data_IF_884289090720
#
_entry.id   IF_884289090720
#
_cell.length_a   1.000
_cell.length_b   1.000
_cell.length_c   1.000
_cell.angle_alpha   90.00
_cell.angle_beta   90.00
_cell.angle_gamma   90.00
#
_symmetry.space_group_name_H-M   'P 1'
#
loop_
_entity.id
_entity.type
_entity.pdbx_description
1 polymer ?
#
# COMPACT_ATOMS: atom_id res chain seq x y z
N UNK A 1 11.49 44.18 10.22
CA UNK A 1 10.53 43.74 10.10
C UNK A 1 10.22 42.62 9.32
N UNK A 2 10.29 41.21 9.76
CA UNK A 2 10.50 40.37 9.25
C UNK A 2 9.22 39.53 9.11
N UNK A 3 8.04 39.97 7.81
CA UNK A 3 6.59 39.14 7.87
C UNK A 3 7.16 37.82 7.41
N UNK A 4 6.58 37.24 8.63
CA UNK A 4 6.20 35.52 8.55
C UNK A 4 5.39 35.33 7.55
N UNK A 5 5.82 34.47 6.53
CA UNK A 5 4.58 34.02 5.72
C UNK A 5 3.79 33.01 6.36
N UNK A 6 2.64 33.01 5.99
CA UNK A 6 1.77 31.83 6.60
C UNK A 6 2.01 30.43 5.65
N UNK A 7 2.80 29.62 6.59
CA UNK A 7 2.78 28.24 6.21
C UNK A 7 1.71 27.42 6.23
N UNK A 8 1.20 27.20 5.30
CA UNK A 8 -0.29 25.82 4.98
C UNK A 8 -1.04 26.07 5.11
N UNK A 9 -1.96 25.99 4.15
CA UNK A 9 -3.94 25.80 4.23
C UNK A 9 -3.46 24.60 3.55
N UNK A 10 -2.37 23.90 2.70
CA UNK A 10 -2.65 23.21 1.41
C UNK A 10 -2.91 21.93 1.82
N UNK A 11 -2.62 21.36 2.66
CA UNK A 11 -2.15 19.53 2.86
C UNK A 11 -3.54 18.87 3.52
N UNK A 12 -4.68 19.23 4.25
CA UNK A 12 -5.66 19.10 4.22
C UNK A 12 -6.67 19.02 3.08
N UNK A 13 -6.54 20.11 2.39
CA UNK A 13 -7.55 19.59 1.77
C UNK A 13 -7.42 18.99 0.44
N UNK A 14 -5.93 18.81 -0.23
CA UNK A 14 -5.34 17.95 -1.44
C UNK A 14 -5.73 16.62 -1.04
N UNK A 15 -5.44 15.91 0.14
CA UNK A 15 -5.81 14.60 0.81
C UNK A 15 -7.44 14.45 0.94
N UNK A 16 -8.33 15.40 1.05
CA UNK A 16 -9.56 15.51 1.35
C UNK A 16 -10.15 14.91 -0.36
N UNK A 17 -9.48 16.05 -1.44
CA UNK A 17 -9.85 15.91 -2.94
C UNK A 17 -9.10 14.56 -3.52
N UNK A 18 -7.83 13.99 -2.98
CA UNK A 18 -7.68 12.67 -3.21
C UNK A 18 -8.65 11.30 -3.18
N UNK A 19 -9.39 11.70 -2.02
CA UNK A 19 -10.11 10.63 -1.36
C UNK A 19 -11.40 10.55 -1.63
N UNK A 20 -11.77 11.86 -2.17
CA UNK A 20 -13.00 11.70 -2.87
C UNK A 20 -13.24 11.28 -4.20
N UNK A 21 -12.37 11.36 -4.53
CA UNK A 21 -11.85 10.93 -5.99
C UNK A 21 -11.54 9.29 -5.88
N UNK A 22 -11.08 8.93 -5.38
CA UNK A 22 -11.12 7.24 -5.10
C UNK A 22 -12.20 6.97 -4.63
N UNK A 23 -13.10 7.23 -3.48
CA UNK A 23 -14.36 6.93 -2.83
C UNK A 23 -15.19 6.94 -4.81
N UNK A 24 -15.77 8.04 -5.53
CA UNK A 24 -16.49 8.27 -6.73
C UNK A 24 -15.82 6.76 -7.70
N UNK A 25 -14.70 6.69 -8.10
CA UNK A 25 -14.40 6.20 -8.88
C UNK A 25 -13.86 4.31 -8.22
N UNK A 26 -14.24 3.90 -7.34
CA UNK A 26 -14.35 2.51 -7.01
C UNK A 26 -15.37 1.55 -7.21
N UNK A 27 -16.81 2.24 -7.49
CA UNK A 27 -17.71 1.79 -7.51
C UNK A 27 -17.98 1.58 -9.34
N UNK A 28 -17.70 2.08 -9.76
CA UNK A 28 -17.31 2.27 -11.91
C UNK A 28 -16.61 1.16 -11.78
N UNK A 29 -15.66 0.83 -11.16
CA UNK A 29 -14.74 -0.37 -11.00
C UNK A 29 -14.83 -1.49 -11.31
N UNK A 30 -15.93 -1.50 -9.86
CA UNK A 30 -16.18 -2.72 -9.29
C UNK A 30 -17.32 -3.42 -10.27
N UNK A 31 -18.27 -2.67 -10.80
CA UNK A 31 -19.23 -2.72 -12.01
C UNK A 31 -18.42 -3.54 -13.20
N UNK A 32 -17.63 -2.47 -13.24
CA UNK A 32 -16.73 -3.21 -14.72
C UNK A 32 -16.04 -4.39 -14.42
N UNK A 33 -15.29 -4.61 -13.21
CA UNK A 33 -14.83 -5.84 -13.03
C UNK A 33 -15.77 -6.98 -13.01
N UNK A 34 -17.25 -7.04 -12.52
CA UNK A 34 -18.08 -7.94 -12.77
C UNK A 34 -18.36 -8.21 -13.94
N UNK A 35 -18.78 -7.31 -14.68
CA UNK A 35 -19.00 -7.33 -15.74
C UNK A 35 -17.89 -8.39 -17.15
N UNK A 36 -16.97 -7.83 -16.80
CA UNK A 36 -15.49 -8.40 -17.50
C UNK A 36 -15.44 -9.85 -17.09
N UNK A 37 -15.56 -9.95 -15.33
CA UNK A 37 -15.32 -11.41 -14.98
C UNK A 37 -16.34 -12.52 -15.68
N UNK A 38 -18.17 -12.00 -16.09
CA UNK A 38 -19.41 -12.55 -15.74
C UNK A 38 -19.02 -13.09 -17.54
N UNK A 39 -18.65 -11.58 -18.58
CA UNK A 39 -18.53 -12.26 -19.77
C UNK A 39 -17.64 -12.96 -19.81
N UNK A 40 -16.35 -12.41 -19.71
CA UNK A 40 -15.20 -13.56 -20.51
C UNK A 40 -14.58 -14.88 -19.40
N UNK A 41 -15.67 -14.97 -18.38
CA UNK A 41 -15.34 -16.17 -17.59
C UNK A 41 -14.97 -17.33 -17.64
N UNK A 42 -14.73 -17.99 -19.48
CA UNK A 42 -13.66 -19.14 -20.15
C UNK A 42 -12.76 -18.15 -20.79
N UNK A 43 -12.15 -17.18 -20.27
CA UNK A 43 -11.10 -16.48 -21.14
C UNK A 43 -10.05 -17.01 -20.10
N UNK A 44 -8.52 -17.26 -20.44
CA UNK A 44 -7.48 -17.85 -19.79
C UNK A 44 -7.09 -16.44 -18.90
N UNK A 45 -6.68 -15.20 -19.46
CA UNK A 45 -6.46 -14.07 -18.59
C UNK A 45 -7.66 -13.50 -18.20
N UNK A 46 -8.72 -13.83 -17.52
CA UNK A 46 -9.85 -13.31 -17.12
C UNK A 46 -9.45 -12.81 -15.65
N UNK A 47 -9.54 -11.23 -15.00
CA UNK A 47 -8.79 -10.94 -13.48
C UNK A 47 -10.16 -11.64 -12.82
N UNK A 48 -10.08 -12.94 -12.26
CA UNK A 48 -11.13 -13.52 -11.55
C UNK A 48 -10.93 -13.25 -10.11
N UNK A 49 -11.65 -13.09 -9.55
CA UNK A 49 -11.60 -12.41 -8.39
C UNK A 49 -11.47 -10.59 -7.46
N UNK A 50 -11.38 -10.45 -8.91
CA UNK A 50 -10.69 -8.42 -9.01
C UNK A 50 -12.20 -7.89 -8.40
N UNK A 51 -13.43 -8.20 -9.19
CA UNK A 51 -14.08 -7.84 -8.39
C UNK A 51 -14.46 -7.40 -6.92
N UNK A 52 -14.73 -8.74 -6.07
CA UNK A 52 -14.38 -8.60 -4.78
C UNK A 52 -13.26 -8.35 -4.04
N UNK A 53 -12.25 -8.59 -4.74
CA UNK A 53 -11.25 -7.38 -4.35
C UNK A 53 -11.05 -6.02 -4.02
N UNK A 54 -11.77 -5.30 -5.38
CA UNK A 54 -12.09 -4.12 -5.29
C UNK A 54 -13.23 -3.86 -4.39
N UNK A 55 -14.03 -4.58 -4.10
CA UNK A 55 -15.59 -4.77 -2.80
C UNK A 55 -14.88 -4.27 -1.49
N UNK A 56 -13.67 -5.20 -0.85
CA UNK A 56 -12.76 -5.37 -0.15
C UNK A 56 -12.06 -3.63 -0.03
N UNK A 57 -11.43 -3.52 -0.71
CA UNK A 57 -10.82 -2.22 -0.66
C UNK A 57 -11.76 -1.20 -0.75
N UNK A 58 -12.88 -0.75 -0.93
CA UNK A 58 -14.38 0.28 -1.06
C UNK A 58 -14.36 0.45 0.72
N UNK A 59 -14.90 -0.89 0.86
CA UNK A 59 -14.77 -1.06 2.34
C UNK A 59 -13.72 -0.64 3.34
N UNK A 60 -12.83 -1.30 3.05
CA UNK A 60 -11.42 -0.55 3.90
C UNK A 60 -10.92 0.70 4.02
N UNK A 61 -11.07 1.42 2.87
CA UNK A 61 -11.09 2.79 2.70
C UNK A 61 -12.11 3.86 2.92
N UNK A 62 -13.21 3.06 3.42
CA UNK A 62 -14.40 4.41 3.69
C UNK A 62 -14.53 4.10 5.05
N UNK A 63 -13.99 3.01 6.02
CA UNK A 63 -13.52 2.37 7.17
C UNK A 63 -12.46 3.66 7.45
N UNK A 64 -11.16 3.44 6.61
CA UNK A 64 -10.03 4.43 6.98
C UNK A 64 -10.77 5.65 7.11
N UNK A 65 -10.86 6.24 6.19
CA UNK A 65 -11.87 7.82 5.84
C UNK A 65 -12.43 8.39 7.36
N UNK A 66 -13.53 7.02 7.64
CA UNK A 66 -14.44 7.71 8.98
C UNK A 66 -13.42 7.53 10.05
N UNK A 67 -12.43 7.23 10.51
CA UNK A 67 -11.76 7.09 11.05
C UNK A 67 -10.80 8.26 11.11
N UNK A 68 -9.73 8.78 10.13
CA UNK A 68 -9.31 9.78 9.68
C UNK A 68 -10.42 11.10 10.31
N UNK A 69 -11.02 11.07 9.78
CA UNK A 69 -12.34 12.67 9.90
C UNK A 69 -12.29 12.68 11.66
N UNK A 70 -12.88 11.17 12.00
CA UNK A 70 -13.69 11.80 13.50
C UNK A 70 -13.35 11.13 14.48
N UNK A 71 -11.70 10.61 14.60
CA UNK A 71 -10.78 10.61 15.30
C UNK A 71 -9.12 11.33 15.10
N UNK A 72 -8.89 11.40 14.14
CA UNK A 72 -7.16 11.71 13.78
C UNK A 72 -7.26 12.89 13.69
N UNK A 73 -7.84 13.67 12.43
CA UNK A 73 -8.56 15.09 12.06
C UNK A 73 -8.57 15.94 13.67
N UNK A 74 -10.01 15.52 14.27
CA UNK A 74 -10.20 16.18 15.42
C UNK A 74 -8.53 16.49 16.92
N UNK A 75 -8.14 15.24 17.06
CA UNK A 75 -6.85 14.79 17.60
C UNK A 75 -5.70 15.75 16.84
N UNK A 76 -5.37 16.00 16.02
CA UNK A 76 -4.35 16.75 15.29
C UNK A 76 -4.72 18.57 15.12
N UNK A 77 -6.13 19.11 15.16
CA UNK A 77 -6.57 20.20 15.20
C UNK A 77 -6.36 20.52 16.98
N UNK A 78 -6.58 19.85 17.76
CA UNK A 78 -6.56 20.57 19.23
C UNK A 78 -5.47 20.18 19.91
N UNK A 79 -4.19 20.26 18.67
CA UNK A 79 -3.01 20.43 19.43
C UNK A 79 -2.22 19.00 20.09
N UNK A 80 -1.39 19.36 21.14
CA UNK A 80 -0.71 17.92 21.81
C UNK A 80 -1.81 17.19 22.69
N UNK A 81 -1.80 16.08 21.53
CA UNK A 81 -2.86 14.79 22.22
C UNK A 81 -1.79 13.88 22.86
N UNK A 82 -1.63 13.54 24.14
CA UNK A 82 -0.78 12.70 24.81
C UNK A 82 -1.30 11.33 24.19
N UNK A 83 -2.50 10.62 23.51
CA UNK A 83 -2.79 9.57 23.23
C UNK A 83 -2.92 9.29 21.29
N UNK A 84 -2.13 10.42 20.98
CA UNK A 84 -1.87 10.64 19.11
C UNK A 84 -1.53 9.21 18.58
N UNK A 85 -0.28 8.81 19.55
CA UNK A 85 0.23 7.90 18.83
C UNK A 85 -0.33 6.57 18.68
N UNK A 86 -0.93 6.07 19.23
CA UNK A 86 -1.78 4.88 18.92
C UNK A 86 -2.54 5.24 17.77
N UNK A 87 -3.69 5.97 17.40
CA UNK A 87 -4.17 6.22 16.40
C UNK A 87 -3.48 6.42 14.66
N UNK A 88 -2.36 7.25 15.42
CA UNK A 88 -1.59 7.41 14.09
C UNK A 88 -0.70 5.82 13.24
N UNK A 89 -0.67 5.19 14.57
CA UNK A 89 0.04 3.74 14.28
C UNK A 89 -0.72 2.59 13.58
N UNK A 90 -2.28 2.60 13.84
CA UNK A 90 -3.16 2.11 13.01
C UNK A 90 -3.58 2.72 12.00
N UNK A 91 -3.20 4.30 11.89
CA UNK A 91 -3.63 4.75 10.51
C UNK A 91 -2.41 4.12 9.25
N UNK A 92 -1.46 3.76 10.15
CA UNK A 92 -0.25 3.33 9.41
C UNK A 92 -0.33 1.77 9.04
N UNK A 93 -0.56 1.24 9.34
CA UNK A 93 -0.91 -0.01 9.85
C UNK A 93 -1.95 -0.47 8.39
N UNK A 94 -2.90 0.51 8.29
CA UNK A 94 -4.05 0.62 7.25
C UNK A 94 -3.47 0.70 5.80
N UNK A 95 -2.53 1.60 5.97
CA UNK A 95 -1.90 2.48 4.65
C UNK A 95 -1.12 0.64 4.02
N UNK A 96 -0.20 0.36 5.04
CA UNK A 96 0.98 -1.09 4.84
C UNK A 96 -0.51 -2.02 3.89
N UNK A 97 -1.51 -2.35 4.65
CA UNK A 97 -2.52 -3.50 3.91
C UNK A 97 -3.01 -2.87 2.41
N UNK A 98 -3.62 -1.44 2.62
CA UNK A 98 -3.79 -0.53 1.28
C UNK A 98 -2.83 -1.33 0.13
N UNK A 99 -1.71 -0.94 0.41
CA UNK A 99 -0.41 -1.32 -0.60
C UNK A 99 -0.17 -2.86 -1.37
N UNK A 100 -0.87 -3.38 -0.33
CA UNK A 100 -0.75 -4.94 -0.55
C UNK A 100 -2.22 -5.67 -1.32
N UNK A 101 -2.97 -4.70 -0.71
CA UNK A 101 -4.15 -4.98 -1.59
C UNK A 101 -3.43 -4.27 -3.30
N UNK A 102 -3.51 -2.92 -3.16
CA UNK A 102 -2.76 -2.71 -4.90
C UNK A 102 -1.84 -3.93 -5.87
N UNK A 103 -1.19 -4.36 -4.70
CA UNK A 103 -0.46 -5.40 -5.15
C UNK A 103 -0.73 -6.64 -5.55
N UNK A 104 -1.82 -7.09 -4.64
CA UNK A 104 -3.09 -8.11 -5.45
C UNK A 104 -3.62 -7.68 -6.77
N UNK A 105 -4.31 -6.33 -6.72
CA UNK A 105 -4.66 -5.71 -7.99
C UNK A 105 -3.98 -5.77 -9.01
N UNK A 106 -2.65 -5.28 -9.00
CA UNK A 106 -1.70 -5.58 -9.86
C UNK A 106 -0.96 -6.68 -10.28
N UNK A 107 -1.34 -7.81 -9.64
CA UNK A 107 -1.25 -9.37 -10.06
C UNK A 107 -2.23 -9.78 -10.76
N UNK A 108 -3.37 -9.66 -10.48
CA UNK A 108 -4.41 -10.07 -11.02
C UNK A 108 -4.68 -9.49 -12.47
N UNK A 109 -4.15 -8.66 -12.39
CA UNK A 109 -4.59 -7.42 -14.11
C UNK A 109 -3.33 -6.94 -14.78
N UNK A 110 -2.38 -8.03 -14.23
CA UNK A 110 -0.94 -7.76 -14.89
C UNK A 110 -0.50 -6.44 -15.55
N UNK A 111 -0.76 -5.72 -13.85
CA UNK A 111 0.31 -4.63 -14.03
C UNK A 111 -0.99 -3.65 -14.92
N UNK A 112 -1.93 -3.62 -14.74
CA UNK A 112 -3.35 -3.17 -15.78
C UNK A 112 -2.71 -3.49 -17.49
N UNK A 113 -2.38 -4.36 -18.00
CA UNK A 113 -2.50 -4.55 -19.07
C UNK A 113 -3.45 -5.48 -19.80
N UNK A 114 -4.10 -4.74 -20.87
CA UNK A 114 -5.42 -5.29 -21.47
C UNK A 114 -4.72 -7.06 -21.87
N UNK A 115 -5.34 -7.56 -22.17
CA UNK A 115 -4.73 -9.06 -22.75
C UNK A 115 -5.20 -8.57 -24.29
N UNK A 116 -5.09 -9.08 -25.01
CA UNK A 116 -4.81 -9.60 -26.40
C UNK A 116 -6.39 -9.54 -26.83
N UNK A 117 -7.06 -9.27 -27.57
CA UNK A 117 -8.92 -9.61 -28.05
C UNK A 117 -9.80 -9.06 -26.37
N UNK A 118 -8.83 -8.07 -25.74
CA UNK A 118 -9.68 -7.53 -25.02
C UNK A 118 -10.74 -6.36 -24.79
N UNK A 119 -12.15 -6.48 -24.67
CA UNK A 119 -13.22 -6.14 -25.17
C UNK A 119 -13.02 -4.50 -24.76
N UNK A 120 -14.13 -3.37 -24.88
CA UNK A 120 -13.72 -2.07 -24.97
C UNK A 120 -13.93 -1.60 -23.16
N UNK A 121 -14.88 -2.51 -22.62
CA UNK A 121 -15.34 -2.58 -20.99
C UNK A 121 -13.79 -3.08 -20.45
N UNK A 122 -13.33 -4.28 -20.88
CA UNK A 122 -11.81 -4.65 -19.97
C UNK A 122 -10.78 -3.37 -20.17
N UNK A 123 -10.62 -2.79 -21.70
CA UNK A 123 -10.15 -2.01 -21.78
C UNK A 123 -10.09 -0.74 -20.84
N UNK A 124 -11.34 -0.21 -20.66
CA UNK A 124 -12.19 0.93 -19.51
C UNK A 124 -11.44 1.22 -18.38
N UNK A 125 -11.80 -0.62 -17.82
CA UNK A 125 -11.59 -0.72 -16.49
C UNK A 125 -10.10 -1.40 -16.72
N UNK A 126 -9.14 -1.49 -17.27
CA UNK A 126 -7.78 -1.67 -16.96
C UNK A 126 -6.74 0.05 -16.65
N UNK A 127 -7.33 1.27 -17.88
CA UNK A 127 -7.17 2.32 -17.84
C UNK A 127 -7.86 2.91 -16.64
N UNK A 128 -8.48 2.03 -16.10
CA UNK A 128 -9.46 2.86 -14.45
C UNK A 128 -8.17 2.62 -13.53
N UNK A 129 -8.14 1.40 -13.42
CA UNK A 129 -7.58 0.18 -12.16
C UNK A 129 -5.73 0.67 -12.10
N UNK A 130 -5.33 1.73 -13.74
CA UNK A 130 -3.87 2.45 -13.33
C UNK A 130 -4.25 3.72 -12.96
N UNK A 131 -5.66 4.31 -13.19
CA UNK A 131 -5.60 5.24 -12.87
C UNK A 131 -5.83 5.55 -11.18
N UNK A 132 -6.45 4.30 -10.50
CA UNK A 132 -6.71 3.92 -9.49
C UNK A 132 -5.38 3.79 -8.12
N UNK A 133 -4.76 2.85 -8.62
CA UNK A 133 -3.11 2.41 -8.37
C UNK A 133 -2.38 3.68 -8.23
N UNK A 134 -2.23 4.84 -8.61
CA UNK A 134 -1.73 5.93 -9.01
C UNK A 134 -2.47 6.92 -7.96
N UNK A 135 -3.59 7.43 -7.57
CA UNK A 135 -4.38 8.12 -7.08
C UNK A 135 -4.58 7.45 -5.38
N UNK A 136 -3.93 6.25 -5.61
CA UNK A 136 -4.53 5.88 -3.88
C UNK A 136 -3.03 5.99 -3.26
N UNK A 137 -1.54 5.30 -4.16
CA UNK A 137 -0.42 5.21 -3.83
C UNK A 137 -0.07 6.86 -3.72
N UNK A 138 -0.76 7.80 -4.47
CA UNK A 138 -0.27 9.49 -4.02
C UNK A 138 -0.95 9.92 -2.68
N UNK A 139 -2.04 9.43 -2.65
CA UNK A 139 -3.05 9.65 -1.24
C UNK A 139 -1.86 9.29 0.40
N UNK A 140 -2.11 8.24 -0.24
CA UNK A 140 -0.67 7.79 1.21
C UNK A 140 0.52 7.78 1.37
N UNK A 141 1.88 8.23 0.28
CA UNK A 141 2.40 9.54 0.28
C UNK A 141 2.21 10.61 0.82
N UNK A 142 1.08 11.09 0.60
CA UNK A 142 0.26 12.28 0.92
C UNK A 142 0.13 12.40 2.79
N UNK A 143 -0.09 10.74 3.01
CA UNK A 143 -0.58 11.12 4.33
C UNK A 143 0.38 11.02 5.11
N UNK A 144 1.69 10.17 4.64
CA UNK A 144 2.65 9.54 5.47
C UNK A 144 3.54 10.66 5.30
N UNK A 145 3.40 11.58 4.84
CA UNK A 145 4.87 13.22 4.51
C UNK A 145 4.64 14.12 5.78
N UNK A 146 3.43 14.30 6.32
CA UNK A 146 3.00 15.62 7.06
C UNK A 146 2.82 15.42 8.66
N UNK A 147 2.14 14.19 8.42
CA UNK A 147 1.38 13.26 9.79
C UNK A 147 2.86 12.57 10.57
N UNK A 148 3.38 12.24 9.38
CA UNK A 148 4.09 10.69 9.94
C UNK A 148 5.95 11.18 9.84
N UNK A 149 6.18 12.32 10.38
CA UNK A 149 7.92 12.79 10.25
C UNK A 149 8.58 11.09 10.48
N UNK A 150 9.25 10.57 9.29
CA UNK A 150 9.70 9.48 9.48
C UNK A 150 10.25 9.02 10.56
N UNK A 151 9.98 8.76 11.71
CA UNK A 151 10.51 7.61 12.69
C UNK A 151 11.25 6.96 11.92
N UNK A 152 12.81 7.49 11.68
CA UNK A 152 14.15 6.71 11.58
C UNK A 152 13.65 5.50 11.68
N UNK A 153 13.19 4.54 11.00
CA UNK A 153 13.55 3.20 11.19
C UNK A 153 15.13 2.74 11.23
N UNK A 154 15.43 2.50 12.38
CA UNK A 154 16.96 2.48 12.75
C UNK A 154 17.09 0.96 11.98
N UNK A 155 17.96 1.05 11.11
CA UNK A 155 18.18 -0.22 10.32
C UNK A 155 18.65 -1.37 11.26
N UNK A 156 17.23 -2.65 11.64
CA UNK A 156 17.93 -3.65 12.42
C UNK A 156 19.54 -4.32 12.00
N UNK A 157 20.29 -3.41 13.01
CA UNK A 157 21.86 -4.31 12.37
C UNK A 157 21.47 -5.40 13.18
N UNK A 158 21.20 -6.71 12.21
CA UNK A 158 21.45 -8.21 12.16
C UNK A 158 22.96 -8.22 12.46
N UNK A 159 23.44 -8.23 13.78
CA UNK A 159 24.55 -8.77 14.33
C UNK A 159 25.25 -9.96 13.46
N UNK A 160 25.48 -9.82 13.14
CA UNK A 160 26.41 -11.21 12.45
C UNK A 160 26.77 -12.05 13.48
N UNK A 161 26.80 -13.39 13.81
CA UNK A 161 27.69 -13.87 14.64
C UNK A 161 28.67 -14.37 14.58
N UNK A 162 29.86 -13.66 15.39
CA UNK A 162 31.31 -13.38 15.66
C UNK A 162 31.88 -15.27 14.68
N UNK A 163 32.91 -15.36 13.93
CA UNK A 163 33.31 -16.66 13.78
C UNK A 163 34.05 -17.28 14.68
N UNK A 164 33.67 -18.28 15.17
CA UNK A 164 34.29 -19.20 16.41
C UNK A 164 35.66 -19.24 15.79
N UNK A 165 36.62 -18.92 16.81
CA UNK A 165 38.35 -19.12 16.81
C UNK A 165 38.41 -20.32 17.00
N UNK A 166 38.97 -20.98 16.07
CA UNK A 166 39.39 -22.48 15.53
C UNK A 166 40.64 -23.02 16.46
N UNK A 167 40.64 -23.29 17.81
CA UNK A 167 42.19 -23.24 18.46
C UNK A 167 42.29 -24.64 17.45
N UNK A 168 43.79 -24.24 17.31
CA UNK A 168 44.21 -25.46 16.75
C UNK A 168 45.07 -26.44 17.83
N UNK A 169 45.44 -27.44 17.74
CA UNK A 169 45.53 -28.55 18.09
C UNK A 169 46.50 -29.98 17.33
N UNK A 170 47.48 -29.80 17.25
CA UNK A 170 48.18 -30.03 15.89
C UNK A 170 48.24 -31.78 16.42
N UNK A 171 48.85 -32.46 15.63
CA UNK A 171 49.24 -33.93 15.67
C UNK A 171 49.15 -34.99 15.30
N UNK A 172 50.45 -35.45 13.99
CA UNK A 172 50.72 -36.87 13.81
C UNK A 172 49.72 -37.71 13.53
N UNK A 173 50.36 -38.36 12.23
CA UNK A 173 50.44 -39.97 11.95
C UNK A 173 49.88 -40.42 11.16
N UNK A 174 50.58 -40.66 9.88
CA UNK A 174 50.61 -42.43 9.13
C UNK A 174 49.59 -42.93 8.66
N UNK A 175 49.60 -43.48 7.39
CA UNK A 175 49.59 -44.90 7.12
C UNK A 175 48.84 -45.20 5.98
N UNK A 176 48.81 -45.26 5.09
CA UNK A 176 49.12 -46.31 4.28
C UNK A 176 47.96 -47.00 3.90
N UNK A 177 46.97 -47.55 2.79
CA UNK A 177 47.16 -48.66 1.75
C UNK A 177 45.63 -48.24 1.01
N UNK A 178 46.08 -48.89 0.02
CA UNK A 178 45.24 -50.01 -1.50
C UNK A 178 44.39 -50.31 -0.99
N UNK A 179 43.17 -49.97 -2.34
CA UNK A 179 42.48 -50.96 -2.87
C UNK A 179 41.29 -50.62 -3.54
#
# INVERSE_FOLDING_TARGET
MNARQPIASSTPDRTEQSLGKIAVQLPELIRMAHRVETVHKNKVNVPAGLASLLETIHEDLLGHMMKEENVLSPMLKSGEHPHIAKPISMMNAEHIRHRQALERVNALTNDATPPDGACNTWRALYLGIAQFNEDLTNYIHLENDPLFPASESAPATVSAPAPAKQTGCGGGGNGCGCH
#
